data_IF_262296927300
#
_entry.id   IF_262296927300
#
_cell.length_a   1.000
_cell.length_b   1.000
_cell.length_c   1.000
_cell.angle_alpha   90.00
_cell.angle_beta   90.00
_cell.angle_gamma   90.00
#
_symmetry.space_group_name_H-M   'P 1'
#
loop_
_entity.id
_entity.type
_entity.pdbx_description
1 polymer ?
#
# COMPACT_ATOMS: atom_id res chain seq x y z
N UNK A 1 -3.76 -21.69 -9.80
CA UNK A 1 -3.57 -21.08 -8.11
C UNK A 1 -4.66 -20.92 -7.78
N UNK A 2 -4.91 -21.61 -6.27
CA UNK A 2 -6.21 -21.29 -5.46
C UNK A 2 -5.96 -19.92 -5.09
N UNK A 3 -6.26 -19.13 -4.26
CA UNK A 3 -6.12 -17.72 -3.63
C UNK A 3 -4.93 -17.95 -3.19
N UNK A 4 -5.42 -18.64 -2.12
CA UNK A 4 -4.49 -19.50 -0.67
C UNK A 4 -3.05 -19.69 -0.99
N UNK A 5 -2.75 -20.12 -2.35
CA UNK A 5 -1.53 -20.01 -2.87
C UNK A 5 -0.99 -19.26 -2.98
N UNK A 6 -1.75 -18.24 -4.00
CA UNK A 6 -1.24 -16.90 -4.43
C UNK A 6 -0.55 -16.15 -3.35
N UNK A 7 -1.72 -15.88 -2.05
CA UNK A 7 -1.37 -14.45 -0.99
C UNK A 7 -0.31 -15.22 0.11
N UNK A 8 0.46 -16.50 0.20
CA UNK A 8 1.18 -17.34 0.86
C UNK A 8 2.29 -17.15 0.40
N UNK A 9 2.48 -17.15 -1.07
CA UNK A 9 3.67 -16.95 -1.55
C UNK A 9 4.97 -16.09 -1.35
N UNK A 10 6.14 -15.81 -1.32
CA UNK A 10 6.96 -14.95 -1.51
C UNK A 10 6.65 -13.76 -2.31
N UNK A 11 6.61 -12.81 -2.21
CA UNK A 11 7.33 -11.62 -3.53
C UNK A 11 7.98 -12.02 -4.55
N UNK A 12 8.06 -11.94 -5.46
CA UNK A 12 9.11 -12.02 -6.42
C UNK A 12 10.10 -11.54 -5.98
N UNK A 13 10.84 -11.15 -7.00
CA UNK A 13 12.45 -10.54 -7.08
C UNK A 13 11.95 -8.97 -7.78
N UNK A 14 10.81 -9.10 -8.52
CA UNK A 14 10.67 -7.61 -9.05
C UNK A 14 9.28 -7.25 -8.10
N UNK A 15 8.32 -7.64 -7.35
CA UNK A 15 7.65 -7.05 -6.38
C UNK A 15 8.36 -6.82 -5.02
N UNK A 16 9.77 -7.60 -4.40
CA UNK A 16 10.01 -7.12 -3.80
C UNK A 16 10.91 -5.61 -3.62
N UNK A 17 11.19 -5.25 -5.14
CA UNK A 17 12.02 -4.18 -5.56
C UNK A 17 10.55 -2.39 -4.71
N UNK A 18 9.69 -2.89 -4.96
CA UNK A 18 9.09 -1.92 -4.68
C UNK A 18 8.42 -2.17 -3.59
N UNK A 19 8.53 -3.29 -2.42
CA UNK A 19 7.58 -3.59 -1.28
C UNK A 19 7.83 -2.26 0.06
N UNK A 20 9.14 -1.89 -0.12
CA UNK A 20 9.67 -0.81 0.90
C UNK A 20 9.03 0.37 0.53
N UNK A 21 8.76 0.58 -0.33
CA UNK A 21 8.36 1.81 -1.32
C UNK A 21 6.46 1.89 -0.22
N UNK A 22 5.93 0.75 -1.04
CA UNK A 22 4.36 0.67 -0.54
C UNK A 22 4.63 0.66 0.87
N UNK A 23 4.90 -0.18 1.45
CA UNK A 23 4.69 0.09 3.31
C UNK A 23 5.39 1.28 3.58
N UNK A 24 6.34 2.37 3.32
CA UNK A 24 6.44 3.76 3.56
C UNK A 24 5.45 4.71 3.19
N UNK A 25 4.76 4.49 1.82
CA UNK A 25 3.76 5.05 1.30
C UNK A 25 2.25 4.89 2.25
N UNK A 26 2.59 3.55 2.49
CA UNK A 26 1.19 3.05 3.65
C UNK A 26 1.39 3.82 4.76
N UNK A 27 2.33 4.19 4.87
CA UNK A 27 2.44 4.66 6.56
C UNK A 27 2.15 5.89 6.87
N UNK A 28 2.77 7.03 5.40
CA UNK A 28 2.36 7.73 5.43
C UNK A 28 0.87 8.70 5.12
N UNK A 29 0.42 7.47 4.09
CA UNK A 29 -1.30 7.74 4.11
C UNK A 29 -2.29 7.36 5.43
N UNK A 30 -1.33 6.78 6.12
CA UNK A 30 -2.48 6.25 7.10
C UNK A 30 -1.72 7.03 8.13
N UNK A 31 -0.77 7.77 8.52
CA UNK A 31 -0.81 9.66 9.13
C UNK A 31 -1.67 10.27 8.84
N UNK A 32 -1.32 10.66 7.20
CA UNK A 32 -2.28 12.03 6.76
C UNK A 32 -3.92 11.32 7.18
N UNK A 33 -4.34 10.36 7.01
CA UNK A 33 -5.68 9.80 7.43
C UNK A 33 -6.03 10.32 9.08
N UNK A 34 -5.39 10.01 10.17
CA UNK A 34 -5.37 10.50 11.24
C UNK A 34 -5.14 11.60 11.36
N UNK A 35 -4.36 12.43 10.72
CA UNK A 35 -4.31 14.25 10.87
C UNK A 35 -5.37 14.92 10.15
N UNK A 36 -5.59 14.68 8.85
CA UNK A 36 -6.31 15.06 7.89
C UNK A 36 -7.62 14.77 7.61
N UNK A 37 -8.35 13.23 7.94
CA UNK A 37 -9.26 12.62 7.81
C UNK A 37 -9.47 12.17 6.17
N UNK A 38 -10.55 11.18 6.61
CA UNK A 38 -10.38 10.49 4.98
C UNK A 38 -10.61 11.36 3.46
N UNK A 39 -11.38 11.98 3.42
CA UNK A 39 -11.57 12.88 2.27
C UNK A 39 -10.21 13.56 1.49
N UNK A 40 -9.42 14.59 2.42
CA UNK A 40 -8.52 14.68 2.30
C UNK A 40 -7.19 13.81 1.45
N UNK A 41 -7.10 12.90 2.65
CA UNK A 41 -6.19 11.40 2.32
C UNK A 41 -6.24 10.69 0.97
N UNK A 42 -7.83 10.46 0.75
CA UNK A 42 -7.68 9.91 -0.50
C UNK A 42 -7.47 10.94 -1.50
N UNK A 43 -7.80 12.30 -1.71
CA UNK A 43 -7.71 12.84 -2.83
C UNK A 43 -6.05 13.26 -2.78
N UNK A 44 -5.19 12.84 -1.74
CA UNK A 44 -3.81 13.06 -1.85
C UNK A 44 -3.19 11.42 -2.92
N UNK A 45 -3.71 10.70 -2.51
CA UNK A 45 -2.92 9.16 -2.76
C UNK A 45 -3.79 8.29 -3.61
N UNK A 46 -5.01 8.87 -4.15
CA UNK A 46 -5.66 8.31 -4.97
C UNK A 46 -6.70 9.39 -6.16
N UNK A 47 -5.94 10.22 -6.58
CA UNK A 47 -6.18 10.98 -7.26
C UNK A 47 -5.01 10.88 -8.82
N UNK A 48 -6.70 9.90 -9.42
CA UNK A 48 -6.68 9.66 -10.53
C UNK A 48 -7.41 10.41 -11.67
#
# INVERSE_FOLDING_TARGET
QDPADFVLKDFSSVEKKDLDYHVDRTADAVEDLIRRGLVDTQNIYHAG
#
